data_IF_097073391421
#
_entry.id   IF_097073391421
#
_cell.length_a   1.000
_cell.length_b   1.000
_cell.length_c   1.000
_cell.angle_alpha   90.00
_cell.angle_beta   90.00
_cell.angle_gamma   90.00
#
_symmetry.space_group_name_H-M   'P 1'
#
loop_
_entity.id
_entity.type
_entity.pdbx_description
1 polymer ?
#
# COMPACT_ATOMS: atom_id res chain seq x y z
N UNK A 1 12.18 -13.14 -15.26
CA UNK A 1 10.94 -13.03 -14.71
C UNK A 1 10.67 -11.61 -13.95
N UNK A 2 9.78 -10.90 -14.62
CA UNK A 2 9.65 -9.81 -13.77
C UNK A 2 8.80 -9.71 -12.22
N UNK A 3 9.90 -9.95 -11.03
CA UNK A 3 8.81 -9.72 -9.47
C UNK A 3 8.24 -8.49 -10.13
N UNK A 4 6.63 -8.73 -9.50
CA UNK A 4 6.04 -7.65 -9.10
C UNK A 4 6.25 -7.07 -7.70
N UNK A 5 6.73 -5.41 -8.21
CA UNK A 5 7.16 -4.96 -6.72
C UNK A 5 6.25 -5.00 -5.39
N UNK A 6 4.92 -4.97 -5.65
CA UNK A 6 4.69 -4.85 -4.34
C UNK A 6 4.42 -6.66 -3.83
N UNK A 7 4.44 -7.97 -4.75
CA UNK A 7 4.84 -8.56 -4.39
C UNK A 7 6.21 -8.81 -3.64
N UNK A 8 7.15 -8.43 -4.02
CA UNK A 8 8.29 -8.91 -3.49
C UNK A 8 8.38 -7.91 -1.80
N UNK A 9 7.52 -6.64 -1.84
CA UNK A 9 7.69 -6.27 -0.91
C UNK A 9 7.36 -6.97 0.50
N UNK A 10 6.87 -7.93 -0.09
CA UNK A 10 6.08 -8.95 1.44
C UNK A 10 6.78 -10.21 1.17
N UNK A 11 7.57 -9.97 0.38
CA UNK A 11 8.67 -11.69 0.13
C UNK A 11 7.77 -12.58 -0.48
N UNK A 12 7.12 -12.48 -1.37
CA UNK A 12 6.98 -13.02 -2.93
C UNK A 12 7.65 -12.49 -3.91
N UNK A 13 8.37 -13.89 -4.08
CA UNK A 13 9.45 -13.14 -5.37
C UNK A 13 9.19 -13.96 -6.97
N UNK A 14 8.09 -14.73 -6.74
CA UNK A 14 7.44 -15.39 -7.51
C UNK A 14 6.35 -14.60 -8.81
N UNK A 15 5.87 -14.53 -9.96
CA UNK A 15 4.97 -13.89 -10.31
C UNK A 15 3.72 -14.11 -9.99
N UNK A 16 2.79 -13.27 -10.54
CA UNK A 16 0.96 -13.79 -10.20
C UNK A 16 0.44 -14.75 -10.46
N UNK A 17 1.23 -15.46 -11.45
CA UNK A 17 0.50 -17.09 -11.80
C UNK A 17 0.72 -18.13 -10.82
N UNK A 18 2.44 -18.17 -10.52
CA UNK A 18 2.72 -19.22 -8.97
C UNK A 18 2.18 -18.45 -8.05
N UNK A 19 2.39 -17.15 -7.57
CA UNK A 19 1.26 -17.01 -6.31
C UNK A 19 -0.03 -17.34 -6.03
N UNK A 20 -0.65 -17.19 -7.18
CA UNK A 20 -1.76 -17.75 -7.49
C UNK A 20 -2.38 -19.12 -7.20
N UNK A 21 -0.93 -20.11 -8.00
CA UNK A 21 -0.95 -21.74 -7.44
C UNK A 21 -0.57 -22.09 -5.87
N UNK A 22 -0.19 -21.40 -5.72
CA UNK A 22 0.00 -21.32 -4.12
C UNK A 22 -0.91 -21.41 -3.15
N UNK A 23 -1.97 -20.28 -3.72
CA UNK A 23 -3.44 -20.51 -3.00
C UNK A 23 -4.03 -21.14 -3.09
N UNK A 24 -4.45 -21.77 -4.23
CA UNK A 24 -5.13 -22.82 -4.37
C UNK A 24 -5.12 -24.18 -3.64
N UNK A 25 -6.36 -24.46 -2.74
CA UNK A 25 -5.64 -25.68 -1.63
C UNK A 25 -5.58 -24.68 -0.42
N UNK A 26 -5.34 -23.73 -0.41
CA UNK A 26 -5.80 -22.44 0.74
C UNK A 26 -7.19 -22.54 1.02
N UNK A 27 -7.86 -22.72 2.76
CA UNK A 27 -9.32 -22.10 2.67
C UNK A 27 -9.00 -20.64 2.46
N UNK A 28 -9.11 -20.09 1.37
CA UNK A 28 -9.27 -18.72 1.49
C UNK A 28 -10.83 -18.31 0.71
N UNK A 29 -11.37 -17.13 1.73
CA UNK A 29 -13.29 -17.01 1.26
C UNK A 29 -13.15 -16.16 -0.05
N UNK A 30 -13.75 -16.40 -0.78
CA UNK A 30 -14.16 -15.95 -2.00
C UNK A 30 -15.60 -15.32 -1.90
N UNK A 31 -15.15 -14.26 -1.91
CA UNK A 31 -16.82 -13.21 -1.74
C UNK A 31 -17.39 -12.70 -3.23
N UNK A 32 -18.47 -13.04 -3.17
CA UNK A 32 -19.28 -12.85 -4.85
C UNK A 32 -20.00 -11.38 -4.14
N UNK A 33 -19.80 -10.53 -5.68
CA UNK A 33 -20.99 -9.41 -5.50
C UNK A 33 -22.03 -10.00 -6.56
N UNK A 34 -23.32 -9.24 -6.33
CA UNK A 34 -24.24 -9.56 -7.32
C UNK A 34 -24.29 -8.70 -8.48
N UNK A 35 -22.84 -8.14 -8.99
CA UNK A 35 -22.66 -7.32 -10.41
C UNK A 35 -21.55 -8.21 -10.80
N UNK A 36 -21.24 -9.20 -10.29
CA UNK A 36 -20.66 -10.18 -11.32
C UNK A 36 -19.27 -10.41 -11.06
N UNK A 37 -18.52 -9.39 -9.96
CA UNK A 37 -17.03 -9.35 -9.22
C UNK A 37 -17.09 -10.57 -8.03
N UNK A 38 -15.92 -10.86 -8.19
CA UNK A 38 -15.61 -11.78 -7.02
C UNK A 38 -14.22 -11.18 -6.85
N UNK A 39 -14.03 -11.67 -4.95
CA UNK A 39 -12.70 -11.49 -4.57
C UNK A 39 -12.05 -12.26 -3.44
N UNK A 40 -11.12 -11.96 -2.56
CA UNK A 40 -10.50 -13.09 -1.84
C UNK A 40 -9.38 -12.71 -1.49
N UNK A 41 -9.16 -12.40 -0.02
CA UNK A 41 -8.03 -12.28 0.71
C UNK A 41 -7.32 -13.15 1.63
N UNK A 42 -6.00 -13.40 0.90
CA UNK A 42 -5.19 -14.69 1.71
C UNK A 42 -4.33 -13.47 2.83
N UNK A 43 -4.71 -14.07 4.38
CA UNK A 43 -3.67 -13.13 5.25
C UNK A 43 -2.88 -14.23 5.93
N UNK A 44 -1.32 -13.89 5.40
CA UNK A 44 -0.29 -14.47 6.29
C UNK A 44 0.19 -14.14 7.63
N UNK A 45 0.37 -15.30 8.24
CA UNK A 45 0.43 -14.83 10.02
C UNK A 45 1.81 -13.80 10.30
N UNK A 46 2.66 -13.45 9.22
CA UNK A 46 3.43 -12.60 9.16
C UNK A 46 2.82 -10.80 8.76
N UNK A 47 1.67 -10.76 9.07
CA UNK A 47 0.77 -9.58 8.69
C UNK A 47 1.06 -9.42 6.96
N UNK A 48 1.75 -10.62 6.11
CA UNK A 48 1.41 -9.85 4.76
C UNK A 48 0.01 -10.42 4.17
N UNK A 49 -0.08 -9.70 2.86
CA UNK A 49 -1.68 -9.98 2.37
C UNK A 49 -1.31 -10.29 0.69
N UNK A 50 -2.58 -11.24 0.11
CA UNK A 50 -2.89 -11.21 -1.12
C UNK A 50 -4.41 -11.19 -1.28
N UNK A 51 -4.27 -10.31 -2.36
CA UNK A 51 -5.83 -9.82 -2.43
C UNK A 51 -6.08 -10.48 -4.04
N UNK A 52 -7.05 -10.84 -4.52
CA UNK A 52 -6.87 -11.84 -5.34
C UNK A 52 -8.56 -11.86 -6.01
N UNK A 53 -9.05 -11.60 -7.13
CA UNK A 53 -10.21 -11.39 -7.66
C UNK A 53 -10.49 -11.65 -9.20
N UNK A 54 -11.92 -11.06 -9.51
CA UNK A 54 -12.31 -11.11 -10.81
C UNK A 54 -13.11 -9.78 -10.56
N UNK A 55 -12.91 -8.72 -11.75
CA UNK A 55 -13.94 -7.11 -11.72
C UNK A 55 -15.09 -7.92 -12.73
N UNK A 56 -16.31 -6.91 -12.74
CA UNK A 56 -17.16 -7.06 -13.38
C UNK A 56 -16.81 -7.34 -14.82
N UNK A 57 -15.98 -6.65 -15.49
CA UNK A 57 -15.64 -7.31 -16.79
C UNK A 57 -14.95 -8.28 -17.33
N UNK A 58 -14.31 -9.58 -16.33
CA UNK A 58 -13.77 -10.62 -16.19
C UNK A 58 -12.36 -10.34 -16.15
N UNK A 59 -11.32 -9.39 -16.05
CA UNK A 59 -10.81 -9.17 -15.66
C UNK A 59 -10.08 -9.72 -14.03
N UNK A 60 -9.11 -10.41 -14.00
CA UNK A 60 -8.15 -11.46 -12.77
C UNK A 60 -7.34 -10.39 -12.27
N UNK A 61 -7.12 -10.01 -11.26
CA UNK A 61 -6.30 -9.02 -10.49
C UNK A 61 -5.67 -10.03 -9.18
N UNK A 62 -4.56 -10.20 -8.94
CA UNK A 62 -3.79 -10.21 -7.87
C UNK A 62 -2.81 -9.45 -6.92
N UNK A 63 -3.04 -8.80 -5.91
CA UNK A 63 -2.12 -7.58 -5.37
C UNK A 63 -1.77 -7.89 -4.06
N UNK A 64 -0.76 -7.41 -3.80
CA UNK A 64 -0.44 -7.43 -2.32
C UNK A 64 -1.15 -6.88 -1.38
N UNK A 65 -0.79 -6.72 -0.28
CA UNK A 65 -1.35 -5.63 0.63
C UNK A 65 -0.61 -6.28 2.22
N UNK A 66 -1.05 -5.07 3.23
CA UNK A 66 0.05 -5.13 4.11
C UNK A 66 -1.19 -4.67 5.40
N UNK A 67 -1.39 -6.33 6.40
CA UNK A 67 -1.88 -5.43 8.19
C UNK A 67 -1.45 -4.61 8.37
N UNK A 68 -2.44 -3.58 8.80
CA UNK A 68 -1.83 -2.17 9.95
C UNK A 68 -2.70 -2.19 11.17
N UNK A 69 -1.77 -1.58 11.89
CA UNK A 69 -2.57 -2.11 13.09
C UNK A 69 -3.23 -0.66 13.66
N UNK A 70 -2.61 0.54 12.69
CA UNK A 70 -3.78 1.59 12.42
C UNK A 70 -4.84 2.08 11.57
N UNK A 71 -6.08 2.40 12.11
CA UNK A 71 -7.43 2.64 11.67
C UNK A 71 -8.21 4.20 11.82
N UNK A 72 -8.38 4.66 10.61
CA UNK A 72 -8.68 5.94 10.39
C UNK A 72 -9.65 6.41 9.97
N UNK A 73 -10.75 6.93 10.52
CA UNK A 73 -11.89 7.40 9.99
C UNK A 73 -11.85 8.01 8.14
N UNK A 74 -12.24 7.93 7.73
CA UNK A 74 -12.04 8.42 5.82
C UNK A 74 -13.32 8.57 5.60
N UNK A 75 -13.32 9.49 4.66
CA UNK A 75 -14.35 9.42 3.43
C UNK A 75 -14.06 8.98 1.89
N UNK A 76 -13.92 7.77 1.55
CA UNK A 76 -13.24 7.14 0.46
C UNK A 76 -14.35 6.63 -0.88
N UNK A 77 -13.70 6.41 -2.04
CA UNK A 77 -14.42 6.22 -3.43
C UNK A 77 -13.62 5.25 -3.94
N UNK A 78 -14.51 4.45 -4.96
CA UNK A 78 -13.26 3.57 -5.76
C UNK A 78 -13.23 4.48 -6.97
N UNK A 79 -12.05 4.47 -7.65
CA UNK A 79 -11.69 5.45 -8.83
C UNK A 79 -11.50 4.64 -10.06
N UNK A 80 -11.17 3.23 -9.43
CA UNK A 80 -11.19 2.22 -10.97
C UNK A 80 -11.54 0.96 -9.84
N UNK A 81 -11.74 -0.43 -10.16
CA UNK A 81 -12.00 -1.75 -9.85
C UNK A 81 -11.67 -2.04 -8.21
N UNK A 82 -10.33 -1.75 -8.00
CA UNK A 82 -9.64 -1.85 -6.62
C UNK A 82 -9.00 -0.54 -6.24
N UNK A 83 -9.05 0.49 -7.00
CA UNK A 83 -7.94 1.49 -6.81
C UNK A 83 -8.94 2.66 -6.29
N UNK A 84 -8.51 3.09 -4.92
CA UNK A 84 -9.68 3.78 -4.07
C UNK A 84 -8.91 5.42 -3.71
N UNK A 85 -9.96 6.50 -3.75
CA UNK A 85 -9.32 7.80 -3.08
C UNK A 85 -9.91 7.70 -1.85
N UNK A 86 -8.94 7.94 -0.75
CA UNK A 86 -9.72 8.30 0.77
C UNK A 86 -8.88 9.64 0.80
N UNK A 87 -10.13 10.70 1.48
CA UNK A 87 -9.50 11.71 2.63
C UNK A 87 -9.24 11.00 3.83
N UNK A 88 -8.75 11.34 4.23
CA UNK A 88 -8.30 10.62 6.21
C UNK A 88 -8.86 11.84 6.83
N UNK A 89 -9.46 11.71 8.26
CA UNK A 89 -10.45 12.73 8.95
C UNK A 89 -9.95 13.02 10.58
N UNK A 90 -9.82 13.47 10.73
CA UNK A 90 -8.94 13.64 12.09
C UNK A 90 -10.11 15.05 13.06
N UNK A 91 -10.81 14.59 13.53
CA UNK A 91 -11.57 15.77 14.32
C UNK A 91 -12.90 16.09 13.67
N UNK A 92 -12.90 15.75 12.30
CA UNK A 92 -13.75 16.27 11.38
C UNK A 92 -13.40 17.11 10.30
N UNK A 93 -11.77 17.58 10.27
CA UNK A 93 -10.60 18.19 9.27
C UNK A 93 -9.61 16.94 8.65
N UNK A 94 -9.58 17.34 7.56
CA UNK A 94 -8.90 16.35 6.57
C UNK A 94 -7.51 16.38 6.48
N UNK A 95 -6.90 15.38 7.53
CA UNK A 95 -5.22 15.22 7.64
C UNK A 95 -4.65 14.54 6.76
N UNK A 96 -5.40 13.84 5.39
CA UNK A 96 -4.49 13.93 4.50
C UNK A 96 -5.18 12.97 3.24
N UNK A 97 -4.54 13.30 2.10
CA UNK A 97 -5.26 12.51 0.93
C UNK A 97 -4.36 11.48 0.24
N UNK A 98 -4.92 10.15 0.00
CA UNK A 98 -3.65 9.57 -0.79
C UNK A 98 -5.04 8.52 -1.95
N UNK A 99 -4.07 7.72 -2.72
CA UNK A 99 -5.20 6.34 -3.44
C UNK A 99 -4.39 5.47 -3.22
N UNK A 100 -5.06 4.60 -3.02
CA UNK A 100 -4.35 2.94 -2.38
C UNK A 100 -5.41 1.84 -3.19
N UNK A 101 -4.63 0.76 -3.63
CA UNK A 101 -5.25 -0.74 -4.01
C UNK A 101 -5.56 -0.78 -2.83
N UNK A 102 -7.25 -1.49 -2.39
CA UNK A 102 -8.04 -2.19 -1.48
C UNK A 102 -7.78 -3.09 -2.06
N UNK A 103 -8.55 -3.96 -0.50
CA UNK A 103 -8.63 -5.91 -0.03
C UNK A 103 -10.01 -5.74 0.12
N UNK A 104 -10.54 -4.79 -0.31
CA UNK A 104 -12.08 -4.87 0.05
C UNK A 104 -12.90 -3.87 -0.81
N UNK A 105 -13.13 -4.15 -1.87
CA UNK A 105 -13.21 -2.93 -2.64
C UNK A 105 -15.36 -2.68 -2.84
N UNK A 106 -15.78 -3.77 -2.23
CA UNK A 106 -17.23 -3.53 -2.30
C UNK A 106 -17.43 -2.78 -0.87
N UNK A 107 -16.79 -2.55 0.02
CA UNK A 107 -17.17 -1.50 1.02
C UNK A 107 -17.13 -0.28 0.35
N UNK A 108 -16.59 -0.06 -0.77
CA UNK A 108 -16.80 1.51 -1.26
C UNK A 108 -17.91 1.56 -2.51
N UNK A 109 -17.94 2.82 -2.94
CA UNK A 109 -19.18 2.99 -3.83
C UNK A 109 -18.13 3.41 -4.84
N UNK A 110 -18.91 3.46 -6.04
CA UNK A 110 -18.26 4.21 -7.20
C UNK A 110 -18.35 6.02 -7.70
N UNK A 111 -17.44 6.60 -7.58
CA UNK A 111 -17.73 8.03 -7.79
C UNK A 111 -18.14 8.97 -6.12
N UNK A 112 -19.08 8.31 -5.68
CA UNK A 112 -19.57 9.13 -4.66
C UNK A 112 -18.68 8.50 -3.30
N UNK A 113 -18.14 9.62 -2.45
CA UNK A 113 -17.77 9.13 -1.14
C UNK A 113 -18.49 9.23 0.02
N UNK A 114 -18.22 7.78 0.47
CA UNK A 114 -19.28 7.17 1.33
C UNK A 114 -17.86 7.09 2.68
N UNK A 115 -18.30 7.37 3.89
CA UNK A 115 -17.30 7.12 5.51
C UNK A 115 -17.53 5.45 5.66
N UNK A 116 -15.79 5.09 5.67
CA UNK A 116 -15.58 4.28 5.95
C UNK A 116 -14.32 3.85 6.95
N UNK A 117 -14.12 3.34 7.57
CA UNK A 117 -12.70 2.81 8.54
C UNK A 117 -11.62 2.51 7.45
N UNK A 118 -10.32 2.77 7.46
CA UNK A 118 -9.48 2.74 6.38
C UNK A 118 -8.28 2.70 7.20
N UNK A 119 -7.17 1.36 6.64
CA UNK A 119 -6.03 0.93 7.60
C UNK A 119 -4.77 0.82 6.28
N UNK A 120 -4.31 1.81 6.21
CA UNK A 120 -3.24 2.14 5.60
C UNK A 120 -2.38 1.70 5.58
N UNK A 121 -1.51 1.02 4.74
CA UNK A 121 -0.11 0.31 4.82
C UNK A 121 0.59 0.90 3.26
N UNK A 122 1.92 1.19 3.61
CA UNK A 122 2.77 1.07 2.62
C UNK A 122 3.90 -0.19 1.76
N UNK A 123 3.90 -0.53 0.50
CA UNK A 123 4.52 -1.40 -0.24
C UNK A 123 5.67 -0.70 -0.87
N UNK A 124 7.44 -0.72 -0.29
CA UNK A 124 8.25 -0.18 -1.01
C UNK A 124 9.04 -1.09 -2.60
N UNK A 125 8.63 0.42 -3.62
CA UNK A 125 9.21 -0.60 -4.41
C UNK A 125 10.42 0.21 -5.02
N UNK A 126 10.96 1.28 -4.61
CA UNK A 126 12.17 1.87 -4.79
C UNK A 126 12.57 2.88 -3.82
N UNK A 127 13.03 2.07 -3.02
CA UNK A 127 13.66 2.94 -1.80
C UNK A 127 14.85 2.74 -1.51
N UNK A 128 15.40 4.19 -0.62
CA UNK A 128 16.04 4.45 0.20
C UNK A 128 16.20 4.38 1.72
N UNK A 129 16.87 4.09 2.55
CA UNK A 129 17.29 4.33 3.77
C UNK A 129 18.11 5.05 3.87
N UNK A 130 17.94 5.92 5.05
CA UNK A 130 18.81 7.28 5.88
C UNK A 130 18.69 6.56 6.99
N UNK A 131 19.84 7.20 7.75
CA UNK A 131 20.03 6.48 9.17
C UNK A 131 19.43 7.29 10.13
N UNK A 132 19.40 8.90 9.50
CA UNK A 132 18.49 9.95 10.46
C UNK A 132 17.67 10.53 9.54
N UNK A 133 16.80 11.68 10.09
CA UNK A 133 16.33 12.86 9.47
C UNK A 133 17.03 13.94 8.84
N UNK A 134 18.37 14.10 9.66
CA UNK A 134 19.37 15.11 9.40
C UNK A 134 20.28 14.50 8.06
N UNK A 135 20.40 13.03 7.97
CA UNK A 135 20.85 12.73 6.68
C UNK A 135 20.40 12.74 5.74
N UNK A 136 18.60 12.37 5.99
CA UNK A 136 17.71 12.71 4.71
C UNK A 136 17.79 14.00 4.08
N UNK A 137 17.29 15.05 5.00
CA UNK A 137 17.69 16.43 4.87
C UNK A 137 19.09 16.68 4.03
N UNK A 138 19.95 16.35 4.29
CA UNK A 138 21.09 16.34 4.02
C UNK A 138 21.47 16.06 2.64
N UNK A 139 21.18 14.94 2.32
CA UNK A 139 20.84 14.20 1.00
C UNK A 139 20.00 15.07 0.11
N UNK A 140 18.54 15.68 0.38
CA UNK A 140 17.94 16.60 -0.29
C UNK A 140 18.72 17.86 -1.00
N UNK A 141 19.63 18.38 0.12
CA UNK A 141 19.98 19.48 -0.41
C UNK A 141 21.03 19.55 -1.11
N UNK A 142 21.89 18.44 -1.61
CA UNK A 142 22.67 18.33 -2.66
C UNK A 142 21.93 17.74 -4.14
N UNK A 143 20.82 18.06 -3.95
CA UNK A 143 19.73 18.22 -5.16
C UNK A 143 19.15 19.75 -5.50
N UNK A 144 19.33 20.18 -6.28
CA UNK A 144 18.58 21.53 -6.94
C UNK A 144 17.01 21.29 -6.85
N UNK A 145 16.54 21.45 -5.98
CA UNK A 145 14.89 20.87 -5.85
C UNK A 145 13.67 21.52 -4.69
N UNK A 146 13.11 20.82 -4.80
CA UNK A 146 11.72 20.91 -3.59
C UNK A 146 12.29 19.78 -2.01
N UNK A 147 12.64 20.56 -1.01
CA UNK A 147 13.27 20.16 0.05
C UNK A 147 11.55 19.35 0.56
N UNK A 148 11.98 17.79 0.54
CA UNK A 148 10.40 17.23 1.16
C UNK A 148 10.58 16.95 2.73
N UNK A 149 9.85 17.06 3.47
CA UNK A 149 9.59 16.28 5.03
C UNK A 149 9.83 15.19 5.18
N UNK A 150 10.67 14.11 5.99
CA UNK A 150 10.90 12.90 5.97
C UNK A 150 9.56 12.34 6.72
N UNK A 151 8.56 13.08 6.82
CA UNK A 151 6.85 12.61 6.98
C UNK A 151 6.18 12.91 5.30
N UNK A 152 5.72 12.59 4.61
CA UNK A 152 5.30 12.65 3.15
C UNK A 152 4.78 11.84 2.72
N UNK A 153 3.31 11.97 1.90
CA UNK A 153 2.84 11.18 1.18
C UNK A 153 2.63 12.14 -0.03
N UNK A 154 3.17 11.76 -0.97
CA UNK A 154 2.26 12.72 -2.14
C UNK A 154 2.32 11.82 -3.68
N UNK A 155 0.94 11.53 -4.08
CA UNK A 155 0.45 11.07 -5.21
C UNK A 155 0.44 11.44 -6.08
N UNK A 156 1.28 11.41 -6.92
CA UNK A 156 0.90 12.95 -8.87
C UNK A 156 -0.39 12.11 -9.08
N UNK A 157 -0.70 10.70 -9.43
CA UNK A 157 -2.17 10.29 -9.58
C UNK A 157 -3.11 11.15 -9.29
N UNK A 158 -3.15 11.66 -8.10
CA UNK A 158 -4.12 12.53 -7.21
C UNK A 158 -4.12 14.02 -8.33
N UNK A 159 -3.51 14.41 -8.56
CA UNK A 159 -3.15 15.40 -9.26
C UNK A 159 -3.84 15.08 -10.64
N UNK A 160 -3.46 14.43 -11.30
CA UNK A 160 -3.97 13.66 -12.66
C UNK A 160 -5.00 13.70 -12.81
N UNK A 161 -5.96 12.70 -12.32
CA UNK A 161 -7.07 12.50 -11.89
C UNK A 161 -8.23 13.64 -11.64
N UNK A 162 -7.89 14.59 -10.57
CA UNK A 162 -8.12 15.98 -10.80
C UNK A 162 -8.54 17.22 -11.77
N UNK A 163 -7.36 17.03 -12.52
CA UNK A 163 -6.97 17.74 -13.39
C UNK A 163 -7.40 17.65 -14.99
N UNK A 164 -7.82 16.12 -14.67
CA UNK A 164 -8.79 15.46 -16.05
C UNK A 164 -7.85 14.87 -17.00
N UNK A 165 -6.41 15.08 -16.52
CA UNK A 165 -5.18 14.70 -16.97
C UNK A 165 -5.26 13.31 -17.84
N UNK A 166 -5.96 12.42 -16.44
CA UNK A 166 -5.91 10.89 -16.60
C UNK A 166 -7.11 9.91 -16.17
N UNK A 167 -7.55 8.99 -15.76
CA UNK A 167 -8.65 8.59 -16.03
C UNK A 167 -8.40 7.59 -14.73
N UNK A 168 -9.51 7.08 -13.92
CA UNK A 168 -9.05 5.95 -13.00
C UNK A 168 -8.49 5.06 -13.65
N UNK A 169 -8.64 4.00 -14.40
CA UNK A 169 -8.20 3.17 -15.56
C UNK A 169 -6.63 2.95 -15.54
N UNK A 170 -6.17 4.76 -15.41
CA UNK A 170 -4.65 4.61 -15.95
C UNK A 170 -3.61 5.39 -14.94
N UNK A 171 -4.57 5.73 -13.58
CA UNK A 171 -4.10 5.96 -12.59
C UNK A 171 -3.44 4.70 -11.60
N UNK A 172 -2.60 5.24 -10.63
CA UNK A 172 -2.25 4.33 -10.12
C UNK A 172 -1.75 4.59 -8.55
N UNK A 173 -1.91 3.62 -7.35
CA UNK A 173 -1.59 3.98 -6.19
C UNK A 173 0.30 4.19 -5.55
N UNK A 174 0.98 4.19 -6.66
CA UNK A 174 2.13 4.81 -6.63
C UNK A 174 2.52 6.28 -6.16
N UNK A 175 3.09 6.28 -5.04
CA UNK A 175 3.08 7.82 -4.24
C UNK A 175 4.98 7.89 -3.93
N UNK A 176 4.94 9.42 -3.52
CA UNK A 176 6.45 9.41 -3.68
C UNK A 176 6.42 9.82 -1.62
N UNK A 177 6.89 8.88 -1.24
CA UNK A 177 7.10 8.65 0.09
C UNK A 177 7.83 8.78 1.26
N UNK A 178 7.78 9.22 2.26
CA UNK A 178 8.41 9.14 3.19
C UNK A 178 8.44 8.88 4.91
N UNK A 179 8.76 8.12 5.44
CA UNK A 179 8.56 7.58 7.00
C UNK A 179 9.75 7.39 7.61
N UNK A 180 9.49 8.57 9.23
CA UNK A 180 10.60 7.83 10.21
C UNK A 180 9.61 6.64 10.70
N UNK A 181 10.78 5.23 11.02
CA UNK A 181 10.45 4.62 11.06
C UNK A 181 10.22 4.58 12.74
N UNK A 182 9.78 3.37 13.39
CA UNK A 182 9.46 3.59 14.76
C UNK A 182 9.51 2.68 15.30
N UNK A 183 9.54 1.63 14.54
CA UNK A 183 10.28 -0.05 14.76
C UNK A 183 10.21 -1.06 13.95
N UNK A 184 11.09 -1.91 13.38
CA UNK A 184 11.15 -2.57 12.44
C UNK A 184 11.30 -4.28 12.85
N UNK A 185 10.76 -5.36 12.35
CA UNK A 185 10.88 -6.76 12.26
C UNK A 185 11.20 -7.22 11.29
N UNK A 186 12.29 -8.24 11.23
CA UNK A 186 12.21 -8.89 9.79
C UNK A 186 10.90 -10.48 9.78
N UNK A 187 10.20 -10.39 9.10
CA UNK A 187 9.39 -11.50 9.01
C UNK A 187 9.11 -12.26 8.35
N UNK A 188 8.67 -13.59 8.05
CA UNK A 188 8.55 -14.69 7.62
C UNK A 188 7.84 -14.91 6.77
N UNK A 189 7.31 -14.69 5.45
CA UNK A 189 5.68 -14.56 4.59
C UNK A 189 5.72 -16.32 4.81
N UNK A 190 5.05 -17.14 5.44
CA UNK A 190 4.81 -18.56 5.60
C UNK A 190 4.46 -19.12 4.13
N UNK A 191 3.45 -18.20 3.22
CA UNK A 191 3.15 -18.72 1.46
C UNK A 191 4.28 -19.30 0.80
N UNK A 192 5.81 -18.44 1.49
CA UNK A 192 7.07 -18.73 0.39
C UNK A 192 8.29 -19.22 1.15
N UNK A 193 7.92 -18.81 2.38
CA UNK A 193 8.98 -19.29 3.65
C UNK A 193 10.28 -18.01 2.88
N UNK A 194 10.07 -17.06 2.52
CA UNK A 194 11.10 -15.63 2.24
C UNK A 194 10.80 -14.54 3.51
N UNK A 195 12.00 -13.74 3.67
CA UNK A 195 11.68 -12.99 4.42
C UNK A 195 11.52 -11.31 3.68
N UNK A 196 10.75 -10.49 4.75
CA UNK A 196 10.79 -9.28 4.24
C UNK A 196 10.39 -8.43 6.48
N UNK A 197 11.26 -7.08 5.79
CA UNK A 197 10.80 -6.11 6.59
C UNK A 197 9.66 -5.56 6.58
N UNK A 198 8.89 -5.60 8.09
CA UNK A 198 7.53 -5.55 8.24
C UNK A 198 8.21 -4.11 9.26
N UNK A 199 7.58 -2.85 8.71
CA UNK A 199 7.78 -1.46 10.33
C UNK A 199 6.93 -0.79 10.12
N UNK A 200 6.90 -0.52 11.39
CA UNK A 200 5.91 0.86 11.73
C UNK A 200 6.42 1.85 11.81
N UNK A 201 6.18 3.22 10.77
CA UNK A 201 6.57 4.40 10.34
C UNK A 201 5.66 5.01 10.50
N UNK A 202 6.24 6.30 10.95
CA UNK A 202 5.34 7.82 10.77
C UNK A 202 5.78 8.39 9.73
N UNK A 203 4.66 8.70 9.21
CA UNK A 203 4.74 9.52 7.60
C UNK A 203 3.20 10.45 7.80
N UNK A 204 2.41 10.76 7.24
CA UNK A 204 1.47 11.87 7.09
C UNK A 204 0.65 11.47 8.53
N UNK A 205 0.50 10.27 8.58
CA UNK A 205 -0.07 9.31 9.37
C UNK A 205 0.61 8.37 9.57
N UNK A 206 0.75 7.94 10.63
CA UNK A 206 1.49 6.35 11.38
C UNK A 206 0.65 5.34 10.47
N UNK A 207 1.67 4.52 10.15
CA UNK A 207 0.88 3.24 9.22
C UNK A 207 1.98 2.24 9.12
N UNK A 208 1.33 0.76 8.64
CA UNK A 208 2.83 -0.48 8.33
C UNK A 208 3.38 0.14 6.72
N UNK A 209 4.31 -0.89 6.77
CA UNK A 209 5.26 -0.16 5.86
C UNK A 209 6.20 -1.68 5.69
N UNK A 210 5.65 -2.38 4.19
CA UNK A 210 6.99 -3.40 3.95
C UNK A 210 8.42 -3.50 2.87
N UNK A 211 9.12 -3.94 2.79
CA UNK A 211 9.86 -3.91 2.23
C UNK A 211 10.81 -5.20 2.10
N UNK A 212 11.55 -5.66 0.93
CA UNK A 212 12.44 -6.56 0.73
C UNK A 212 13.02 -6.52 1.71
N UNK A 213 13.47 -7.98 1.82
CA UNK A 213 14.58 -8.32 3.27
C UNK A 213 15.86 -7.43 2.57
N UNK A 214 16.49 -7.53 1.66
CA UNK A 214 17.50 -6.72 1.44
C UNK A 214 17.70 -5.52 1.18
N UNK A 215 16.42 -4.68 1.20
CA UNK A 215 16.83 -3.25 0.98
C UNK A 215 17.28 -2.44 2.21
N UNK A 216 17.16 -2.91 3.39
CA UNK A 216 18.11 -2.60 4.13
C UNK A 216 18.54 -3.44 5.49
N UNK A 217 19.91 -3.32 5.45
CA UNK A 217 20.80 -4.04 6.89
C UNK A 217 20.43 -3.93 8.07
N UNK A 218 20.26 -2.63 8.22
CA UNK A 218 19.95 -1.91 9.61
C UNK A 218 18.82 -1.01 9.34
N UNK A 219 17.68 -1.74 9.48
CA UNK A 219 16.54 -0.61 10.49
C UNK A 219 16.41 -0.57 11.96
N UNK A 220 16.26 0.52 12.30
CA UNK A 220 16.19 1.07 13.80
C UNK A 220 15.11 2.39 13.64
N UNK A 221 14.50 2.25 15.04
CA UNK A 221 13.86 3.52 15.09
C UNK A 221 15.07 4.86 14.77
N UNK A 222 13.81 6.09 14.11
CA UNK A 222 14.44 7.48 13.84
C UNK A 222 15.73 7.19 12.27
N UNK A 223 15.90 6.28 11.78
CA UNK A 223 15.80 5.98 10.59
C UNK A 223 14.75 6.39 9.31
N UNK A 224 15.18 7.09 8.62
CA UNK A 224 14.20 7.49 7.40
C UNK A 224 14.02 6.50 6.34
N UNK A 225 12.75 6.20 5.64
CA UNK A 225 12.90 5.38 4.26
C UNK A 225 12.18 5.87 3.42
N UNK A 226 12.80 6.24 2.22
CA UNK A 226 12.13 7.19 1.20
C UNK A 226 12.21 6.65 0.05
N UNK A 227 11.36 7.03 -0.69
CA UNK A 227 11.30 6.64 -1.99
C UNK A 227 9.77 7.12 -2.80
N UNK A 228 9.62 5.58 -4.07
CA UNK A 228 8.35 4.83 -4.17
C UNK A 228 7.95 3.72 -4.13
N UNK A 229 6.80 4.16 -3.85
CA UNK A 229 5.92 3.07 -2.91
C UNK A 229 4.24 3.42 -3.27
N UNK A 230 4.27 1.96 -3.51
CA UNK A 230 2.57 1.17 -4.03
C UNK A 230 1.77 1.43 -2.70
N UNK A 231 0.92 2.20 -2.02
CA UNK A 231 -0.38 2.59 -1.30
C UNK A 231 -0.88 1.71 -1.10
N UNK A 232 -1.33 0.84 -0.16
CA UNK A 232 -2.43 -0.09 0.02
C UNK A 232 -3.22 -0.08 1.27
N UNK A 233 -4.15 -0.48 1.20
CA UNK A 233 -5.22 -0.37 2.34
C UNK A 233 -6.11 -1.46 2.80
N UNK A 234 -6.48 -1.80 3.58
CA UNK A 234 -7.68 -2.73 4.14
C UNK A 234 -8.79 -1.44 4.86
N UNK A 235 -9.80 -1.98 3.88
CA UNK A 235 -11.72 -0.97 4.54
C UNK A 235 -12.33 -1.86 5.18
N UNK A 236 -12.76 -1.33 5.80
CA UNK A 236 -14.13 -2.21 6.78
C UNK A 236 -15.40 -0.47 6.44
N UNK A 237 -16.05 -1.10 6.68
CA UNK A 237 -17.76 -0.05 5.83
C UNK A 237 -18.02 0.05 7.60
#
# INVERSE_FOLDING_TARGET
MSTEPDLHAIGIDEGVAETRERLVGRNVPVIDDPAGASWGVYTDPSGAKVAFGRAEDGTEYTDANLESPHAYPAQGYRVSYNLAHFDLLEGGDREGRFLAYVDNPTALTLTEPNKVTVRPAALGAEVVVYASEDEYKQAQSEHDGLTLDAKHLKSPWLLALHSGDATGDEASSVAMFAAVVQSAQLRTNELTGREFWYVLGESVVPMAIALPAETAQNLHPGAVIAGAFIIVASVEA
#
